data_IF_195361631018
#
_entry.id   IF_195361631018
#
_cell.length_a   1.000
_cell.length_b   1.000
_cell.length_c   1.000
_cell.angle_alpha   90.00
_cell.angle_beta   90.00
_cell.angle_gamma   90.00
#
_symmetry.space_group_name_H-M   'P 1'
#
loop_
_entity.id
_entity.type
_entity.pdbx_description
1 polymer ?
#
# COMPACT_ATOMS: atom_id res chain seq x y z
N UNK A 1 11.78 -10.14 -30.28
CA UNK A 1 11.06 -9.65 -29.28
C UNK A 1 12.22 -9.02 -28.28
N UNK A 2 12.21 -7.63 -27.99
CA UNK A 2 13.16 -7.08 -26.96
C UNK A 2 12.24 -7.07 -25.53
N UNK A 3 12.80 -7.45 -24.42
CA UNK A 3 12.72 -7.27 -23.33
C UNK A 3 13.44 -6.54 -22.30
N UNK A 4 13.82 -5.54 -22.50
CA UNK A 4 14.67 -4.47 -22.34
C UNK A 4 13.69 -3.28 -21.70
N UNK A 5 14.14 -2.35 -20.87
CA UNK A 5 13.38 -1.24 -20.07
C UNK A 5 13.46 -0.44 -21.27
N UNK A 6 12.80 0.48 -21.11
CA UNK A 6 12.53 1.82 -22.06
C UNK A 6 13.12 2.42 -21.54
N UNK A 7 13.46 4.28 -21.72
CA UNK A 7 13.79 4.66 -21.04
C UNK A 7 12.96 5.74 -20.26
N UNK A 8 11.88 5.88 -20.05
CA UNK A 8 10.96 6.25 -18.75
C UNK A 8 11.47 4.81 -17.82
N UNK A 9 10.62 3.85 -18.39
CA UNK A 9 11.10 2.86 -17.20
C UNK A 9 12.36 2.97 -16.12
N UNK A 10 13.43 3.47 -16.78
CA UNK A 10 15.18 3.29 -16.18
C UNK A 10 14.98 4.22 -15.63
N UNK A 11 14.52 5.58 -15.97
CA UNK A 11 14.63 6.59 -15.41
C UNK A 11 13.50 6.84 -13.67
N UNK A 12 12.40 6.03 -13.72
CA UNK A 12 11.32 5.97 -12.98
C UNK A 12 12.47 4.67 -11.63
N UNK A 13 13.15 3.95 -12.42
CA UNK A 13 13.94 3.26 -11.27
C UNK A 13 15.13 4.23 -11.43
N UNK A 14 15.41 4.59 -11.59
CA UNK A 14 16.73 5.39 -11.17
C UNK A 14 16.26 6.11 -10.04
N UNK A 15 15.02 7.00 -9.92
CA UNK A 15 14.45 7.63 -8.73
C UNK A 15 13.77 6.86 -7.91
N UNK A 16 13.17 5.97 -8.22
CA UNK A 16 13.06 4.76 -6.98
C UNK A 16 13.94 3.82 -6.19
N UNK A 17 15.47 3.59 -6.94
CA UNK A 17 17.06 3.56 -6.33
C UNK A 17 17.21 4.35 -5.56
N UNK A 18 17.72 5.81 -5.60
CA UNK A 18 17.79 6.82 -4.83
C UNK A 18 17.05 6.97 -3.95
N UNK A 19 15.67 7.36 -3.94
CA UNK A 19 15.25 6.54 -2.74
C UNK A 19 15.17 5.69 -1.61
N UNK A 20 15.42 4.72 -2.25
CA UNK A 20 15.56 3.53 -1.31
C UNK A 20 17.10 3.54 -0.53
N UNK A 21 17.78 4.27 -1.61
CA UNK A 21 19.22 4.07 -1.01
C UNK A 21 19.54 5.43 0.02
N UNK A 22 18.73 6.32 -0.28
CA UNK A 22 19.05 7.31 1.17
C UNK A 22 18.18 7.89 1.82
N UNK A 23 16.92 7.40 1.95
CA UNK A 23 15.79 6.74 2.67
C UNK A 23 15.11 5.88 3.97
N UNK A 24 15.39 4.55 2.48
CA UNK A 24 14.75 3.08 3.34
C UNK A 24 16.53 2.44 4.03
N UNK A 25 17.11 2.65 3.32
CA UNK A 25 18.65 1.63 3.40
C UNK A 25 19.26 2.29 5.19
N UNK A 26 19.03 3.65 5.44
CA UNK A 26 19.81 3.67 6.48
C UNK A 26 18.80 3.17 7.86
N UNK A 27 17.69 3.14 7.72
CA UNK A 27 16.58 2.47 8.51
C UNK A 27 16.57 0.99 9.17
N UNK A 28 17.38 0.70 8.35
CA UNK A 28 17.44 -1.10 8.42
C UNK A 28 18.23 -1.11 9.82
N UNK A 29 19.25 -0.55 10.10
CA UNK A 29 19.75 -1.02 11.56
C UNK A 29 19.29 -0.47 12.72
N UNK A 30 18.62 0.97 12.82
CA UNK A 30 16.94 1.00 13.72
C UNK A 30 15.83 0.21 14.11
N UNK A 31 15.87 -0.02 12.50
CA UNK A 31 14.98 -1.25 12.76
C UNK A 31 15.24 -2.75 13.37
N UNK A 32 16.24 -3.23 12.80
CA UNK A 32 16.68 -4.37 13.24
C UNK A 32 16.83 -4.47 14.77
N UNK A 33 17.32 -3.39 14.99
CA UNK A 33 17.57 -3.40 16.59
C UNK A 33 16.00 -2.71 17.56
N UNK A 34 15.39 -1.90 16.81
CA UNK A 34 14.05 -2.07 17.38
C UNK A 34 13.27 -3.64 17.54
N UNK A 35 13.32 -4.38 16.73
CA UNK A 35 12.83 -5.72 16.85
C UNK A 35 13.63 -6.59 17.66
N UNK A 36 15.12 -6.32 17.81
CA UNK A 36 15.59 -7.50 18.70
C UNK A 36 15.15 -6.90 20.21
N UNK A 37 14.72 -5.65 20.43
CA UNK A 37 14.59 -4.94 21.68
C UNK A 37 12.57 -4.91 22.00
N UNK A 38 11.99 -5.63 20.80
CA UNK A 38 10.52 -6.58 21.26
C UNK A 38 9.46 -4.86 20.79
N UNK A 39 9.99 -4.10 19.90
CA UNK A 39 9.51 -3.05 19.51
C UNK A 39 9.30 -3.18 17.90
N UNK A 40 8.35 -2.02 17.86
CA UNK A 40 7.96 -1.92 16.19
C UNK A 40 8.55 -1.72 15.46
N UNK A 41 9.23 -2.28 14.14
CA UNK A 41 10.04 -2.15 13.08
C UNK A 41 10.38 -0.82 12.10
N UNK A 42 9.27 0.06 12.59
CA UNK A 42 9.33 1.72 12.26
C UNK A 42 7.95 2.15 12.64
N UNK A 43 8.22 2.86 13.35
CA UNK A 43 7.12 3.50 13.78
C UNK A 43 6.57 4.27 12.89
N UNK A 44 4.61 4.60 13.15
CA UNK A 44 3.83 4.85 12.29
C UNK A 44 4.09 6.45 12.01
N UNK A 45 4.27 7.33 12.50
CA UNK A 45 4.86 8.39 11.97
C UNK A 45 6.67 8.77 11.24
N UNK A 46 7.35 7.29 11.38
CA UNK A 46 8.25 7.45 10.21
C UNK A 46 8.24 6.90 8.96
N UNK A 47 6.74 6.02 9.07
CA UNK A 47 6.21 5.15 8.02
C UNK A 47 5.84 6.64 7.03
N UNK A 48 4.98 7.36 7.74
CA UNK A 48 3.93 8.74 7.17
C UNK A 48 5.17 9.64 6.56
N UNK A 49 6.15 10.11 7.19
CA UNK A 49 7.20 10.97 7.12
C UNK A 49 7.77 10.44 5.50
N UNK A 50 8.19 8.93 5.35
CA UNK A 50 8.63 8.37 4.32
C UNK A 50 7.76 8.64 2.90
N UNK A 51 6.90 8.42 3.37
CA UNK A 51 5.74 8.32 2.60
C UNK A 51 5.04 9.85 1.98
N UNK A 52 5.41 10.84 2.65
CA UNK A 52 5.49 11.44 2.42
C UNK A 52 6.66 12.54 1.45
N UNK A 53 7.66 12.03 1.83
CA UNK A 53 8.98 12.30 0.88
C UNK A 53 8.60 11.25 -0.70
N UNK A 54 8.12 10.03 -0.27
CA UNK A 54 8.12 9.22 -1.65
C UNK A 54 6.44 10.42 -2.57
N UNK A 55 5.70 10.54 -1.74
CA UNK A 55 5.15 11.34 -2.66
C UNK A 55 5.43 12.69 -3.56
N UNK A 56 6.49 13.27 -2.90
CA UNK A 56 7.12 14.33 -2.99
C UNK A 56 8.18 14.16 -4.29
N UNK A 57 8.53 12.81 -4.46
CA UNK A 57 9.47 12.57 -5.07
C UNK A 57 8.66 11.83 -6.92
N UNK A 58 7.54 11.87 -6.65
CA UNK A 58 6.33 11.51 -7.37
C UNK A 58 6.02 9.70 -7.55
N UNK A 59 6.56 9.30 -6.21
CA UNK A 59 6.01 7.84 -6.15
C UNK A 59 4.92 7.47 -5.43
N UNK A 60 3.74 7.53 -5.79
CA UNK A 60 2.90 7.74 -4.91
C UNK A 60 1.50 7.33 -5.94
N UNK A 61 0.91 6.08 -5.37
CA UNK A 61 -0.31 5.90 -6.12
C UNK A 61 0.37 4.76 -7.31
N UNK A 62 0.87 4.18 -7.41
CA UNK A 62 1.42 3.30 -8.34
C UNK A 62 0.44 2.69 -9.69
N UNK A 63 -0.59 2.11 -8.35
CA UNK A 63 -1.74 1.44 -9.39
C UNK A 63 -2.96 1.58 -9.29
N UNK A 64 -2.96 3.26 -8.97
CA UNK A 64 -4.34 3.80 -8.54
C UNK A 64 -4.18 5.33 -10.01
N UNK A 65 -5.85 4.81 -10.56
CA UNK A 65 -6.07 5.72 -11.90
C UNK A 65 -5.26 7.10 -11.64
N UNK A 66 -4.77 8.07 -12.59
CA UNK A 66 -4.85 9.43 -12.72
C UNK A 66 -5.99 10.44 -12.40
N UNK A 67 -7.37 9.74 -12.70
CA UNK A 67 -8.42 10.54 -12.23
C UNK A 67 -8.58 10.75 -10.65
N UNK A 68 -7.50 9.84 -9.67
CA UNK A 68 -7.75 10.25 -8.52
C UNK A 68 -6.30 10.59 -7.90
N UNK A 69 -5.49 11.01 -8.73
CA UNK A 69 -4.19 11.31 -8.40
C UNK A 69 -3.35 10.14 -7.93
N UNK A 70 -3.34 9.20 -8.85
CA UNK A 70 -2.09 7.96 -8.61
C UNK A 70 -1.70 8.20 -10.10
N UNK A 71 -0.45 7.37 -10.26
CA UNK A 71 0.24 6.95 -11.32
C UNK A 71 0.03 6.48 -12.19
N UNK A 72 -0.83 5.41 -12.17
CA UNK A 72 -1.26 4.44 -13.17
C UNK A 72 -0.10 3.61 -14.45
N UNK A 73 0.98 3.35 -13.21
CA UNK A 73 2.30 2.92 -13.98
C UNK A 73 2.18 1.28 -14.33
N UNK A 74 0.93 0.72 -14.29
CA UNK A 74 0.89 -1.14 -14.48
C UNK A 74 1.41 -1.45 -13.45
N UNK A 75 1.07 -2.79 -13.30
CA UNK A 75 1.70 -3.85 -12.95
C UNK A 75 3.15 -4.09 -13.49
N UNK A 76 4.03 -4.21 -14.57
CA UNK A 76 5.07 -4.34 -15.30
C UNK A 76 6.00 -3.40 -13.72
N UNK A 77 5.77 -1.78 -14.24
CA UNK A 77 6.32 -1.11 -13.47
C UNK A 77 6.41 -1.28 -11.39
N UNK A 78 5.17 -1.23 -11.34
CA UNK A 78 5.12 -1.70 -10.10
C UNK A 78 5.71 -2.88 -9.34
N UNK A 79 6.09 -3.81 -10.13
CA UNK A 79 6.77 -5.32 -9.94
C UNK A 79 8.41 -5.06 -10.19
N UNK A 80 8.57 -3.86 -10.82
CA UNK A 80 10.19 -3.23 -11.06
C UNK A 80 10.35 -2.89 -10.01
N UNK A 81 9.28 -1.77 -9.72
CA UNK A 81 9.39 -0.35 -7.95
C UNK A 81 9.74 -1.15 -6.88
N UNK A 82 8.39 -2.41 -6.74
CA UNK A 82 8.77 -3.21 -5.92
C UNK A 82 9.68 -4.04 -5.69
N UNK A 83 10.27 -4.48 -6.93
CA UNK A 83 11.92 -5.41 -6.69
C UNK A 83 13.02 -4.17 -5.59
N UNK A 84 13.25 -3.34 -6.44
CA UNK A 84 13.90 -1.89 -6.10
C UNK A 84 13.86 -2.01 -4.65
N UNK A 85 12.53 -1.52 -4.24
CA UNK A 85 11.82 -1.32 -2.56
C UNK A 85 12.81 -2.76 -1.93
N UNK A 86 12.21 -3.61 -2.21
CA UNK A 86 12.91 -5.01 -1.31
C UNK A 86 14.44 -4.95 -1.56
N UNK A 87 14.95 -3.98 -1.78
CA UNK A 87 16.28 -4.00 -1.33
C UNK A 87 17.13 -3.37 -0.01
N UNK A 88 15.91 -2.73 0.56
CA UNK A 88 15.93 -2.65 1.72
C UNK A 88 14.68 -3.36 2.60
N UNK A 89 15.49 -4.37 3.70
CA UNK A 89 14.81 -4.79 4.68
C UNK A 89 14.12 -4.34 5.71
N UNK A 90 13.54 -3.41 5.47
CA UNK A 90 12.08 -2.86 6.10
C UNK A 90 11.08 -2.87 5.01
N UNK A 91 9.66 -2.94 6.17
CA UNK A 91 8.37 -3.36 5.70
C UNK A 91 8.07 -1.54 5.58
N UNK A 92 7.95 -1.30 4.42
CA UNK A 92 7.56 0.10 4.03
C UNK A 92 6.99 -0.27 2.41
N UNK A 93 5.77 0.40 2.66
CA UNK A 93 4.97 0.69 1.39
C UNK A 93 4.80 2.47 0.73
N UNK A 94 4.39 2.68 -0.14
CA UNK A 94 4.72 4.41 -0.94
C UNK A 94 3.47 4.93 -0.53
N UNK A 95 2.06 4.55 -0.36
CA UNK A 95 1.03 5.24 -0.16
C UNK A 95 0.42 5.38 -1.23
N UNK A 96 -1.06 5.75 -1.48
CA UNK A 96 -1.61 5.75 -2.42
C UNK A 96 -2.57 5.19 -3.29
N UNK A 97 -2.49 4.45 -2.39
CA UNK A 97 -3.11 2.71 -2.76
C UNK A 97 -4.68 2.79 -2.18
N UNK A 98 -5.75 2.05 -2.32
CA UNK A 98 -6.70 1.87 -1.82
C UNK A 98 -7.51 -0.06 -2.50
N UNK A 99 -8.37 -0.66 -1.54
CA UNK A 99 -8.28 -1.56 -1.98
C UNK A 99 -9.30 -1.62 -3.22
N UNK A 100 -9.57 -2.45 -3.93
CA UNK A 100 -10.36 -2.55 -4.85
C UNK A 100 -12.14 -2.17 -4.99
N UNK A 101 -12.49 -3.05 -3.77
CA UNK A 101 -14.11 -2.70 -3.35
C UNK A 101 -14.25 -1.32 -2.90
N UNK A 102 -13.43 -0.42 -2.54
CA UNK A 102 -13.58 1.34 -2.88
C UNK A 102 -14.18 1.83 -3.96
N UNK A 103 -13.43 0.88 -4.98
CA UNK A 103 -13.71 1.90 -6.22
C UNK A 103 -15.07 1.69 -6.62
N UNK A 104 -15.84 -0.01 -6.23
CA UNK A 104 -16.79 0.09 -6.91
C UNK A 104 -18.12 0.75 -6.08
N UNK A 105 -17.80 1.75 -4.89
CA UNK A 105 -18.80 2.28 -4.22
C UNK A 105 -19.48 3.64 -4.88
N UNK A 106 -20.64 3.64 -3.99
CA UNK A 106 -21.43 4.98 -4.98
C UNK A 106 -20.58 6.19 -4.76
N UNK A 107 -20.54 7.86 -5.16
CA UNK A 107 -20.23 8.45 -4.83
C UNK A 107 -19.96 9.31 -3.49
N UNK A 108 -21.45 9.03 -2.68
CA UNK A 108 -21.09 8.81 -1.12
C UNK A 108 -20.01 8.24 -0.49
N UNK A 109 -20.19 6.86 -0.78
CA UNK A 109 -19.00 6.53 -0.78
C UNK A 109 -17.41 6.20 -0.92
N UNK A 110 -17.26 6.81 -2.08
CA UNK A 110 -16.04 7.11 -2.55
C UNK A 110 -15.46 8.27 -1.82
N UNK A 111 -16.26 9.33 -1.71
CA UNK A 111 -15.70 10.56 -0.81
C UNK A 111 -15.34 10.17 0.45
N UNK A 112 -16.62 9.11 0.60
CA UNK A 112 -16.28 9.16 2.50
C UNK A 112 -14.99 7.76 2.98
N UNK A 113 -14.91 7.29 1.55
CA UNK A 113 -13.80 6.03 1.90
C UNK A 113 -12.57 5.99 0.86
N UNK A 114 -13.11 6.05 -0.36
CA UNK A 114 -11.87 5.94 -1.42
C UNK A 114 -10.58 6.92 -1.39
N UNK A 115 -11.33 8.24 -1.42
CA UNK A 115 -10.27 9.31 -1.39
C UNK A 115 -9.56 9.12 -0.01
N UNK A 116 -10.02 9.73 1.09
CA UNK A 116 -9.45 9.41 2.00
C UNK A 116 -8.24 8.42 2.53
N UNK A 117 -8.14 7.02 1.87
CA UNK A 117 -7.53 6.08 2.16
C UNK A 117 -6.55 6.34 0.59
N UNK A 118 -6.71 6.76 -0.33
CA UNK A 118 -5.55 6.88 -1.48
C UNK A 118 -4.90 8.53 -1.00
N UNK A 119 -5.26 9.19 0.45
CA UNK A 119 -4.73 10.25 0.66
C UNK A 119 -3.87 9.71 1.62
N UNK A 120 -4.28 8.57 2.66
CA UNK A 120 -3.26 8.13 3.37
C UNK A 120 -3.96 8.34 4.73
N UNK A 121 -5.24 8.91 4.90
CA UNK A 121 -6.09 9.40 6.04
C UNK A 121 -6.60 8.40 6.64
N UNK A 122 -6.53 7.61 5.75
CA UNK A 122 -7.38 6.16 6.21
C UNK A 122 -6.66 4.51 5.97
N UNK A 123 -6.76 4.03 7.15
CA UNK A 123 -6.13 2.46 6.17
C UNK A 123 -7.40 1.74 6.02
N UNK A 124 -7.02 1.26 5.00
CA UNK A 124 -7.92 -0.60 4.59
C UNK A 124 -7.80 -1.32 5.04
N UNK A 125 -8.58 -2.13 5.49
CA UNK A 125 -8.58 -4.14 6.13
C UNK A 125 -9.41 -4.69 5.32
N UNK A 126 -9.02 -6.06 4.47
CA UNK A 126 -9.67 -6.66 4.55
C UNK A 126 -9.83 -7.99 5.11
N UNK A 127 -11.05 -7.97 5.57
CA UNK A 127 -11.40 -8.39 6.96
C UNK A 127 -11.88 -9.91 6.10
N UNK A 128 -11.45 -11.16 6.02
CA UNK A 128 -11.69 -12.69 5.08
C UNK A 128 -11.24 -13.37 5.96
N UNK A 129 -10.12 -13.49 6.62
CA UNK A 129 -9.68 -14.82 7.31
C UNK A 129 -10.43 -15.00 8.80
N UNK A 130 -10.52 -15.97 9.06
CA UNK A 130 -11.25 -16.23 10.46
C UNK A 130 -10.37 -17.44 10.90
N UNK A 131 -10.33 -17.23 12.57
CA UNK A 131 -9.58 -18.69 13.30
C UNK A 131 -9.50 -19.83 12.60
N UNK A 132 -10.77 -20.30 12.20
CA UNK A 132 -10.91 -21.77 11.54
C UNK A 132 -10.90 -21.92 10.19
N UNK A 133 -10.96 -20.51 9.44
CA UNK A 133 -11.24 -20.42 7.92
C UNK A 133 -10.22 -19.40 7.55
N UNK A 134 -8.96 -20.26 6.66
CA UNK A 134 -8.06 -19.56 5.82
C UNK A 134 -8.19 -20.10 4.28
N UNK A 135 -7.43 -21.26 4.07
CA UNK A 135 -7.54 -21.55 2.57
C UNK A 135 -9.09 -21.88 2.30
N UNK A 136 -10.01 -22.31 2.81
CA UNK A 136 -11.92 -22.21 2.82
C UNK A 136 -11.95 -20.82 2.47
N UNK A 137 -12.14 -19.97 2.12
CA UNK A 137 -11.99 -18.63 2.42
C UNK A 137 -13.67 -18.47 2.19
N UNK A 138 -14.34 -19.84 1.32
CA UNK A 138 -15.85 -19.65 1.08
C UNK A 138 -16.47 -19.82 2.25
N UNK A 139 -16.29 -20.35 3.21
CA UNK A 139 -16.63 -20.59 4.26
C UNK A 139 -16.40 -20.20 5.53
N UNK A 140 -16.44 -18.61 5.55
CA UNK A 140 -16.80 -17.61 6.00
C UNK A 140 -18.08 -17.75 7.15
N UNK A 141 -17.71 -18.19 8.66
CA UNK A 141 -18.29 -17.91 9.74
C UNK A 141 -19.32 -16.73 10.28
N UNK A 142 -18.53 -15.41 9.81
CA UNK A 142 -19.29 -14.15 10.17
C UNK A 142 -20.12 -13.67 9.80
N UNK A 143 -21.67 -14.10 10.87
CA UNK A 143 -22.94 -13.83 10.21
C UNK A 143 -23.01 -12.29 10.00
N UNK A 144 -23.46 -12.07 9.13
CA UNK A 144 -24.71 -10.59 8.67
C UNK A 144 -25.45 -10.87 8.71
N UNK A 145 -26.66 -10.10 9.95
CA UNK A 145 -28.19 -10.20 9.99
C UNK A 145 -28.44 -9.07 9.87
N UNK A 146 -30.07 -8.79 8.72
CA UNK A 146 -30.34 -7.65 8.49
C UNK A 146 -30.65 -6.92 9.81
N UNK A 147 -30.94 -5.83 9.86
CA UNK A 147 -32.09 -5.47 11.09
C UNK A 147 -32.66 -4.22 10.63
N UNK A 148 -33.87 -3.78 9.87
CA UNK A 148 -34.13 -3.06 9.31
C UNK A 148 -32.96 -2.11 8.77
N UNK A 149 -32.66 -0.82 8.94
CA UNK A 149 -31.84 -0.18 7.54
C UNK A 149 -30.09 -0.41 7.78
N UNK A 150 -29.65 -0.85 8.51
CA UNK A 150 -28.63 -1.98 9.54
C UNK A 150 -28.35 -3.52 9.28
N UNK A 151 -27.12 -3.52 9.28
CA UNK A 151 -26.38 -4.80 9.38
C UNK A 151 -25.90 -5.45 10.67
N UNK A 152 -26.97 -6.57 11.92
CA UNK A 152 -25.53 -6.61 12.88
C UNK A 152 -24.48 -7.68 12.46
N UNK A 153 -23.29 -7.68 12.89
CA UNK A 153 -22.49 -8.60 12.44
C UNK A 153 -22.19 -9.01 13.79
N UNK A 154 -21.72 -10.39 14.32
CA UNK A 154 -21.45 -11.20 15.59
C UNK A 154 -19.97 -12.35 14.98
#
# INVERSE_FOLDING_TARGET
MDFGLDNEQRMILATVREFVTRELLPMEAPAQRAELDGRTLLEPADVRRLQQKAKAAGIWGLLTPEEYGGADLGMLMTALISMETSRALIPFSYGGYADNILYMGNAEQKQRYLIPTIEGDRTSCFALTEPDTGSDATNIQMPAVRDGPCWVLN
#
